data_IF_710720837624
#
_entry.id   IF_710720837624
#
_cell.length_a   1.000
_cell.length_b   1.000
_cell.length_c   1.000
_cell.angle_alpha   90.00
_cell.angle_beta   90.00
_cell.angle_gamma   90.00
#
_symmetry.space_group_name_H-M   'P 1'
#
loop_
_entity.id
_entity.type
_entity.pdbx_description
1 polymer ?
#
# COMPACT_ATOMS: atom_id res chain seq x y z
N UNK A 1 1.00 8.32 28.59
CA UNK A 1 1.52 9.61 27.79
C UNK A 1 1.77 9.30 26.09
N UNK A 2 1.24 9.89 25.52
CA UNK A 2 1.01 9.68 24.16
C UNK A 2 2.23 10.80 23.51
N UNK A 3 3.08 10.10 22.20
CA UNK A 3 3.58 10.91 21.90
C UNK A 3 3.37 11.04 20.31
N UNK A 4 3.49 11.99 19.95
CA UNK A 4 3.04 12.41 18.41
C UNK A 4 4.48 12.58 17.87
N UNK A 5 4.63 11.38 17.17
CA UNK A 5 5.98 11.72 16.08
C UNK A 5 5.08 12.06 14.49
N UNK A 6 6.19 12.60 13.74
CA UNK A 6 5.88 12.68 12.27
C UNK A 6 6.88 11.99 11.68
N UNK A 7 7.13 10.91 10.94
CA UNK A 7 7.92 9.91 10.31
C UNK A 7 7.70 10.26 8.69
N UNK A 8 8.82 10.17 8.21
CA UNK A 8 9.34 9.93 6.61
C UNK A 8 8.63 8.52 6.05
N UNK A 9 7.50 8.55 5.08
CA UNK A 9 7.60 7.17 4.47
C UNK A 9 7.49 7.15 3.13
N UNK A 10 7.91 6.03 2.52
CA UNK A 10 7.65 5.88 1.38
C UNK A 10 7.43 4.56 1.14
N UNK A 11 6.21 4.36 0.08
CA UNK A 11 5.44 3.14 -0.10
C UNK A 11 5.09 3.24 -1.75
N UNK A 12 4.23 2.24 -1.92
CA UNK A 12 3.81 1.97 -2.94
C UNK A 12 2.19 1.61 -3.34
N UNK A 13 1.13 2.76 -3.76
CA UNK A 13 -0.18 2.61 -3.65
C UNK A 13 -0.47 1.84 -5.31
N UNK A 14 -0.69 0.34 -4.97
CA UNK A 14 -1.05 -0.21 -6.37
C UNK A 14 -2.60 0.34 -7.38
N UNK A 15 -2.39 0.35 -8.41
CA UNK A 15 -3.66 0.98 -9.29
C UNK A 15 -4.36 -0.15 -9.88
N UNK A 16 -5.01 -0.08 -10.31
CA UNK A 16 -5.92 -1.38 -10.39
C UNK A 16 -7.08 -1.64 -11.79
N UNK A 17 -6.95 -1.55 -13.09
CA UNK A 17 -7.85 -0.95 -14.20
C UNK A 17 -9.14 -2.10 -13.93
N UNK A 18 -10.12 -1.64 -14.33
CA UNK A 18 -11.44 -2.71 -14.34
C UNK A 18 -12.21 -1.85 -15.43
N UNK A 19 -12.89 -2.50 -16.09
CA UNK A 19 -14.09 -1.75 -17.10
C UNK A 19 -14.14 -2.27 -18.40
N UNK A 20 -15.02 -1.57 -19.56
CA UNK A 20 -15.58 -2.11 -20.59
C UNK A 20 -14.71 -1.62 -21.51
N UNK A 21 -14.28 -2.55 -22.35
CA UNK A 21 -13.28 -1.93 -23.94
C UNK A 21 -14.41 -2.31 -24.90
N UNK A 22 -14.71 -1.37 -26.32
CA UNK A 22 -15.43 -1.48 -27.42
C UNK A 22 -14.74 -1.57 -28.09
N UNK A 23 -15.12 -2.36 -28.86
CA UNK A 23 -14.38 -2.54 -30.40
C UNK A 23 -15.66 -2.70 -31.44
N UNK A 24 -15.56 -1.39 -32.02
CA UNK A 24 -16.51 -0.96 -33.51
C UNK A 24 -15.87 -1.49 -34.66
N UNK A 25 -16.88 -2.19 -35.31
CA UNK A 25 -16.19 -2.82 -36.61
C UNK A 25 -17.24 -1.85 -38.04
N UNK A 26 -16.37 -1.99 -39.02
CA UNK A 26 -17.09 -0.86 -40.13
C UNK A 26 -17.90 -2.15 -40.97
N UNK A 27 -17.98 -3.78 -40.79
CA UNK A 27 -18.65 -4.45 -41.19
C UNK A 27 -19.27 -5.27 -39.31
N UNK A 28 -20.10 -5.91 -40.01
CA UNK A 28 -20.70 -6.78 -39.01
C UNK A 28 -19.84 -8.05 -38.85
N UNK A 29 -19.56 -8.22 -37.77
CA UNK A 29 -18.48 -9.44 -37.40
C UNK A 29 -19.36 -10.17 -36.56
N UNK A 30 -20.26 -11.56 -36.64
CA UNK A 30 -21.18 -12.33 -35.93
C UNK A 30 -22.53 -11.68 -36.03
N UNK A 31 -23.03 -10.47 -36.83
CA UNK A 31 -24.23 -10.15 -36.66
C UNK A 31 -24.19 -9.27 -36.51
N UNK A 32 -23.31 -8.11 -35.24
CA UNK A 32 -22.69 -7.28 -34.42
C UNK A 32 -22.22 -6.37 -35.06
N UNK A 33 -22.18 -4.70 -35.03
CA UNK A 33 -20.99 -3.96 -35.27
C UNK A 33 -19.98 -3.50 -33.71
N UNK A 34 -20.53 -4.02 -33.45
CA UNK A 34 -19.69 -3.29 -31.83
C UNK A 34 -19.67 -4.64 -30.87
N UNK A 35 -18.52 -4.75 -30.00
CA UNK A 35 -18.89 -5.86 -28.98
C UNK A 35 -17.69 -5.22 -28.35
N UNK A 36 -18.43 -5.52 -26.85
CA UNK A 36 -17.87 -5.02 -25.59
C UNK A 36 -17.16 -6.27 -24.59
N UNK A 37 -15.85 -6.33 -24.49
CA UNK A 37 -15.36 -6.71 -23.44
C UNK A 37 -14.75 -6.49 -22.01
N UNK A 38 -14.92 -7.22 -20.50
CA UNK A 38 -14.59 -6.43 -19.70
C UNK A 38 -13.65 -7.19 -19.40
N UNK A 39 -12.48 -6.17 -19.09
CA UNK A 39 -10.77 -6.02 -19.15
C UNK A 39 -10.71 -7.41 -18.14
N UNK A 40 -11.59 -6.98 -17.25
CA UNK A 40 -11.63 -7.88 -15.58
C UNK A 40 -11.64 -9.49 -15.60
N UNK A 41 -12.89 -9.94 -16.97
CA UNK A 41 -12.79 -11.04 -17.22
C UNK A 41 -11.79 -11.98 -18.34
N UNK A 42 -11.60 -10.51 -19.00
CA UNK A 42 -10.59 -11.40 -20.19
C UNK A 42 -8.83 -11.64 -19.56
N UNK A 43 -8.41 -10.38 -19.11
CA UNK A 43 -7.02 -10.44 -17.92
C UNK A 43 -7.85 -11.13 -16.74
N UNK A 44 -7.59 -11.98 -16.02
CA UNK A 44 -7.64 -12.54 -15.11
C UNK A 44 -6.66 -12.50 -13.89
N UNK A 45 -5.35 -12.29 -14.64
CA UNK A 45 -4.40 -12.31 -14.05
C UNK A 45 -4.42 -10.59 -13.43
N UNK A 46 -4.65 -10.07 -12.09
CA UNK A 46 -4.55 -8.66 -12.17
C UNK A 46 -3.09 -8.08 -12.05
N UNK A 47 -2.00 -8.31 -12.57
CA UNK A 47 -0.70 -7.51 -12.77
C UNK A 47 -0.51 -7.13 -14.16
N UNK A 48 -1.44 -7.83 -14.97
CA UNK A 48 -1.44 -7.68 -16.66
C UNK A 48 -2.34 -6.24 -16.81
N UNK A 49 -3.57 -6.04 -15.75
CA UNK A 49 -4.44 -4.37 -15.70
C UNK A 49 -3.71 -3.54 -14.58
N UNK A 50 -2.70 -3.88 -13.64
CA UNK A 50 -1.61 -3.14 -12.51
C UNK A 50 -0.98 -2.18 -12.65
N UNK A 51 -0.85 -0.91 -12.31
CA UNK A 51 0.48 -0.45 -12.14
C UNK A 51 0.73 0.21 -10.64
N UNK A 52 1.62 0.87 -10.36
CA UNK A 52 2.13 1.39 -8.81
C UNK A 52 2.29 2.80 -9.00
N UNK A 53 1.83 3.57 -8.10
CA UNK A 53 2.32 5.00 -7.86
C UNK A 53 3.40 4.92 -6.01
N UNK A 54 4.55 5.10 -6.63
CA UNK A 54 5.57 5.55 -5.54
C UNK A 54 5.16 6.84 -4.97
N UNK A 55 4.74 6.39 -3.75
CA UNK A 55 4.75 7.84 -2.98
C UNK A 55 5.86 8.14 -1.67
N UNK A 56 6.32 9.70 -1.77
CA UNK A 56 7.05 9.87 -0.23
C UNK A 56 6.76 10.88 0.97
N UNK A 57 6.52 11.05 1.99
CA UNK A 57 5.64 11.73 2.81
C UNK A 57 5.74 11.76 4.07
N UNK A 58 5.42 12.57 4.95
CA UNK A 58 5.23 12.52 5.96
C UNK A 58 4.30 11.83 6.58
N UNK A 59 4.15 11.33 7.64
CA UNK A 59 3.52 10.49 8.28
C UNK A 59 3.00 10.46 9.70
N UNK A 60 2.13 11.04 10.07
CA UNK A 60 1.24 11.25 11.87
C UNK A 60 0.79 10.16 12.22
N UNK A 61 1.94 9.58 13.17
CA UNK A 61 1.85 8.76 13.62
C UNK A 61 1.19 8.73 15.08
N UNK A 62 0.33 8.52 16.39
CA UNK A 62 0.67 8.32 17.68
C UNK A 62 1.53 6.62 18.07
N UNK A 63 2.29 6.95 18.47
CA UNK A 63 2.93 5.76 19.21
C UNK A 63 2.59 6.37 21.00
N UNK A 64 2.44 4.83 20.81
CA UNK A 64 1.72 4.31 23.35
C UNK A 64 3.30 3.59 23.30
N UNK A 65 4.53 4.51 23.78
CA UNK A 65 5.46 3.77 23.85
C UNK A 65 5.31 3.77 25.66
N UNK A 66 5.21 2.54 26.36
CA UNK A 66 4.57 1.95 27.82
C UNK A 66 6.45 1.61 28.09
N UNK A 67 7.27 2.29 28.76
CA UNK A 67 8.23 2.09 29.14
C UNK A 67 8.71 1.81 30.92
N UNK A 68 8.20 0.88 31.67
CA UNK A 68 8.19 0.49 33.00
C UNK A 68 10.00 0.28 33.32
N UNK A 69 10.94 1.32 33.21
CA UNK A 69 12.43 1.71 33.87
C UNK A 69 12.15 1.30 35.58
N UNK A 70 12.53 0.54 35.61
CA UNK A 70 12.90 0.09 37.07
C UNK A 70 14.41 0.32 37.62
N UNK A 71 15.12 1.62 37.99
CA UNK A 71 16.26 1.88 38.80
C UNK A 71 16.19 0.99 39.93
N UNK A 72 16.69 -0.25 39.77
CA UNK A 72 17.26 -0.99 40.83
C UNK A 72 18.91 0.01 41.33
N UNK A 73 19.04 0.69 42.13
CA UNK A 73 19.92 1.18 43.25
C UNK A 73 20.79 -0.32 43.47
N UNK A 74 21.80 -0.72 42.56
CA UNK A 74 22.38 -2.24 42.47
C UNK A 74 23.56 -0.69 43.28
N UNK A 75 24.17 -0.82 44.91
CA UNK A 75 25.05 -0.30 45.11
C UNK A 75 26.61 -0.76 44.96
N UNK A 76 27.13 -0.44 43.90
CA UNK A 76 28.38 -0.86 43.66
C UNK A 76 29.50 -0.42 44.47
N UNK A 77 29.97 -1.24 45.03
CA UNK A 77 30.82 -1.07 46.73
C UNK A 77 32.08 -1.43 45.40
N UNK A 78 32.73 -0.18 45.64
CA UNK A 78 33.93 0.16 45.48
C UNK A 78 35.46 -0.90 45.49
N UNK A 79 34.88 -2.07 45.83
CA UNK A 79 35.86 -3.11 46.21
C UNK A 79 35.72 -4.48 44.70
N UNK A 80 35.17 -4.19 43.96
CA UNK A 80 35.74 -4.68 42.94
C UNK A 80 36.47 -4.28 41.31
N UNK A 81 36.99 -3.67 41.48
CA UNK A 81 38.77 -3.32 41.05
C UNK A 81 39.77 -4.14 41.01
#
# INVERSE_FOLDING_TARGET
>A
MTKTCTIQATGNIRYLASGWIWFNYDDKTDGHYKWAVSIKTVLTNQDDRSSFAEFKGSMLTNTLSIYEGNCNLTHIDDSDI
#
